data_IF_516554217416
#
_entry.id   IF_516554217416
#
_cell.length_a   1.000
_cell.length_b   1.000
_cell.length_c   1.000
_cell.angle_alpha   90.00
_cell.angle_beta   90.00
_cell.angle_gamma   90.00
#
_symmetry.space_group_name_H-M   'P 1'
#
loop_
_entity.id
_entity.type
_entity.pdbx_description
1 polymer ?
#
# COMPACT_ATOMS: atom_id res chain seq x y z
N UNK A 1 40.40 -64.06 -24.72
CA UNK A 1 39.80 -63.28 -25.86
C UNK A 1 39.79 -62.11 -25.22
N UNK A 2 40.50 -60.83 -25.82
CA UNK A 2 40.20 -59.53 -25.48
C UNK A 2 38.21 -59.08 -26.33
N UNK A 3 38.09 -58.38 -25.23
CA UNK A 3 36.75 -57.23 -26.51
C UNK A 3 36.77 -56.33 -25.35
N UNK A 4 37.55 -55.36 -24.84
CA UNK A 4 36.91 -53.72 -25.40
C UNK A 4 35.75 -53.26 -25.46
N UNK A 5 36.19 -52.19 -23.91
CA UNK A 5 34.75 -51.06 -23.92
C UNK A 5 34.66 -49.95 -24.86
N UNK A 6 33.51 -49.61 -24.99
CA UNK A 6 33.50 -48.16 -24.96
C UNK A 6 32.98 -47.07 -23.92
N UNK A 7 33.02 -46.04 -24.12
CA UNK A 7 33.02 -44.82 -22.87
C UNK A 7 31.54 -44.60 -23.15
N UNK A 8 30.90 -44.00 -22.56
CA UNK A 8 30.22 -42.53 -22.60
C UNK A 8 28.58 -42.72 -23.37
N UNK A 9 27.24 -42.81 -22.19
CA UNK A 9 26.80 -41.08 -22.13
C UNK A 9 25.79 -41.51 -21.06
N UNK A 10 26.05 -40.51 -19.92
CA UNK A 10 25.07 -40.50 -19.20
C UNK A 10 24.32 -39.44 -19.66
N UNK A 11 23.19 -39.94 -19.61
CA UNK A 11 21.70 -39.48 -19.51
C UNK A 11 20.38 -39.53 -18.02
N UNK A 12 20.90 -39.10 -17.31
CA UNK A 12 20.10 -39.34 -16.30
C UNK A 12 18.81 -38.00 -16.61
N UNK A 13 17.49 -39.11 -17.31
CA UNK A 13 16.24 -38.90 -17.30
C UNK A 13 15.54 -37.69 -16.36
N UNK A 14 16.04 -36.76 -15.53
CA UNK A 14 15.65 -36.20 -14.63
C UNK A 14 14.26 -35.33 -15.58
N UNK A 15 12.68 -35.98 -14.87
CA UNK A 15 11.99 -35.50 -15.29
C UNK A 15 11.22 -34.56 -14.23
N UNK A 16 12.28 -33.64 -13.84
CA UNK A 16 12.13 -32.57 -13.04
C UNK A 16 10.85 -31.76 -13.69
N UNK A 17 10.05 -30.88 -13.17
CA UNK A 17 9.15 -29.81 -13.93
C UNK A 17 9.94 -28.91 -14.74
N UNK A 18 10.34 -28.57 -15.66
CA UNK A 18 10.64 -27.34 -16.37
C UNK A 18 10.01 -26.47 -15.80
N UNK A 19 10.87 -25.83 -15.08
CA UNK A 19 10.64 -24.33 -15.00
C UNK A 19 10.70 -23.28 -15.82
N UNK A 20 9.65 -23.57 -16.34
CA UNK A 20 9.40 -21.82 -17.20
C UNK A 20 10.04 -20.85 -16.69
N UNK A 21 11.58 -20.67 -16.69
CA UNK A 21 11.89 -18.99 -16.24
C UNK A 21 10.68 -17.91 -16.76
N UNK A 22 9.88 -17.73 -15.92
CA UNK A 22 8.81 -16.53 -16.22
C UNK A 22 10.07 -15.34 -16.11
N UNK A 23 10.10 -14.70 -17.52
CA UNK A 23 10.93 -13.16 -17.53
C UNK A 23 10.30 -12.26 -16.77
N UNK A 24 10.31 -11.85 -15.47
CA UNK A 24 10.25 -10.99 -14.68
C UNK A 24 10.83 -9.46 -15.27
N UNK A 25 10.30 -8.81 -15.37
CA UNK A 25 10.23 -7.63 -15.97
C UNK A 25 11.47 -7.08 -15.11
N UNK A 26 12.65 -6.61 -15.67
CA UNK A 26 14.06 -6.59 -15.26
C UNK A 26 14.30 -5.04 -14.43
N UNK A 27 12.96 -4.94 -14.35
CA UNK A 27 12.72 -3.16 -13.75
C UNK A 27 11.27 -3.21 -13.16
N UNK A 28 11.12 -2.65 -11.99
CA UNK A 28 9.40 -2.31 -11.60
C UNK A 28 9.68 -1.28 -11.97
N UNK A 29 8.76 -1.57 -13.93
CA UNK A 29 8.01 -0.53 -14.06
C UNK A 29 6.80 -0.12 -13.49
N UNK A 30 6.35 1.16 -13.24
CA UNK A 30 5.08 1.66 -13.17
C UNK A 30 4.22 1.81 -14.42
N UNK A 31 3.21 1.58 -14.98
CA UNK A 31 2.54 2.25 -15.62
C UNK A 31 1.97 3.53 -15.36
N UNK A 32 2.27 4.20 -14.27
CA UNK A 32 1.72 5.84 -14.14
C UNK A 32 2.78 6.21 -12.70
N UNK A 33 2.42 7.52 -13.11
CA UNK A 33 2.92 8.10 -12.04
C UNK A 33 3.35 8.00 -10.60
N UNK A 34 4.46 7.61 -9.91
CA UNK A 34 5.06 7.68 -8.59
C UNK A 34 4.65 9.17 -7.77
N UNK A 35 3.98 9.05 -6.85
CA UNK A 35 4.31 10.77 -6.16
C UNK A 35 5.16 10.21 -4.86
N UNK A 36 4.94 9.49 -4.25
CA UNK A 36 5.90 8.92 -3.24
C UNK A 36 6.37 7.36 -2.74
N UNK A 37 7.56 7.57 -2.20
CA UNK A 37 8.59 6.43 -1.97
C UNK A 37 8.52 6.40 -0.69
N UNK A 38 8.39 5.05 0.47
CA UNK A 38 8.90 4.90 1.56
C UNK A 38 9.31 4.01 2.38
N UNK A 39 10.48 3.97 2.94
CA UNK A 39 10.67 2.94 3.52
C UNK A 39 11.07 2.52 4.98
N UNK A 40 10.76 1.13 5.36
CA UNK A 40 10.94 0.72 6.59
C UNK A 40 11.63 -0.52 7.26
N UNK A 41 12.31 0.00 7.15
CA UNK A 41 13.33 -1.66 7.26
C UNK A 41 13.98 -2.17 6.25
N UNK A 42 13.44 -3.61 5.58
CA UNK A 42 13.85 -4.05 4.48
C UNK A 42 12.23 -4.10 3.12
N UNK A 43 11.67 -3.11 3.90
CA UNK A 43 10.26 -2.94 3.11
C UNK A 43 10.24 -1.88 2.36
N UNK A 44 9.79 -1.52 1.36
CA UNK A 44 9.92 -0.31 0.20
C UNK A 44 8.12 -0.14 0.16
N UNK A 45 7.78 0.89 0.24
CA UNK A 45 6.03 1.15 0.27
C UNK A 45 6.70 2.37 -0.93
N UNK A 46 5.63 2.27 -2.08
CA UNK A 46 5.31 2.92 -3.49
C UNK A 46 3.68 3.56 -3.69
N UNK A 47 3.61 4.59 -3.77
CA UNK A 47 2.07 5.46 -3.74
C UNK A 47 2.14 6.62 -5.31
N UNK A 48 1.08 6.39 -5.99
CA UNK A 48 0.92 7.34 -6.98
C UNK A 48 -0.06 6.92 -7.97
N UNK A 49 -0.09 7.48 -8.85
CA UNK A 49 -1.08 7.42 -9.42
C UNK A 49 -1.18 5.96 -10.98
N UNK A 50 -0.71 4.88 -10.18
CA UNK A 50 -0.56 3.64 -10.87
C UNK A 50 -1.17 2.50 -10.85
N UNK A 51 -1.71 1.96 -11.65
CA UNK A 51 -2.31 0.25 -11.75
C UNK A 51 -1.20 -1.09 -11.98
N UNK A 52 0.01 -0.98 -12.35
CA UNK A 52 0.76 -2.15 -12.09
C UNK A 52 2.18 -1.17 -11.97
N UNK A 53 2.64 -2.39 -10.98
CA UNK A 53 4.10 -2.61 -10.72
C UNK A 53 4.54 -3.67 -11.29
N UNK A 54 5.10 -4.30 -12.57
CA UNK A 54 5.22 -5.46 -13.28
C UNK A 54 4.19 -6.48 -13.52
N UNK A 55 3.27 -6.27 -12.14
CA UNK A 55 1.94 -7.18 -12.10
C UNK A 55 0.77 -5.92 -11.99
N UNK A 56 -0.66 -6.18 -12.12
CA UNK A 56 -1.43 -5.48 -11.65
C UNK A 56 -1.39 -5.32 -10.44
N UNK A 57 -1.80 -4.17 -9.82
CA UNK A 57 -1.50 -3.42 -8.76
C UNK A 57 -2.17 -2.10 -8.35
N UNK A 58 -3.03 -2.25 -7.31
CA UNK A 58 -4.10 -1.04 -6.95
C UNK A 58 -2.58 0.22 -6.84
N UNK A 59 -3.34 1.67 -6.66
CA UNK A 59 -2.63 2.60 -6.75
C UNK A 59 -1.67 2.66 -5.30
N UNK A 60 -1.05 1.65 -4.70
CA UNK A 60 0.00 0.97 -3.52
C UNK A 60 -0.05 -0.39 -3.86
N UNK A 61 1.49 -0.25 -3.81
CA UNK A 61 2.28 -1.90 -3.19
C UNK A 61 2.95 -1.71 -2.03
N UNK A 62 3.12 -3.19 -1.58
CA UNK A 62 4.30 -2.97 -0.61
C UNK A 62 4.95 -4.23 -1.37
N UNK A 63 6.57 -3.86 -1.19
CA UNK A 63 7.71 -5.07 -1.94
C UNK A 63 8.22 -5.20 -0.48
N UNK A 64 8.61 -6.54 -0.09
CA UNK A 64 9.08 -7.48 1.05
C UNK A 64 10.51 -7.27 0.31
N UNK A 65 11.84 -6.92 1.15
CA UNK A 65 13.19 -7.42 0.78
C UNK A 65 13.29 -8.62 0.45
N UNK A 66 13.67 -8.69 -0.56
CA UNK A 66 14.06 -10.10 -1.77
C UNK A 66 13.23 -10.29 -2.43
N UNK A 67 11.91 -10.37 -2.58
CA UNK A 67 10.67 -10.42 -2.64
C UNK A 67 10.72 -9.44 -4.72
N UNK A 68 10.12 -10.41 -5.60
CA UNK A 68 10.23 -9.71 -7.00
C UNK A 68 8.33 -9.61 -7.27
N UNK A 69 7.58 -9.67 -6.23
CA UNK A 69 5.90 -9.46 -6.43
C UNK A 69 5.89 -8.41 -5.29
N UNK A 70 4.32 -7.87 -5.50
CA UNK A 70 3.70 -6.84 -4.73
C UNK A 70 3.23 -7.78 -3.78
N UNK A 71 3.21 -7.39 -2.60
CA UNK A 71 2.43 -7.93 -1.83
C UNK A 71 0.94 -7.99 -2.23
N UNK A 72 0.37 -9.05 -2.29
CA UNK A 72 -1.37 -9.53 -2.74
C UNK A 72 -2.04 -9.59 -1.88
N UNK A 73 -1.88 -9.82 -0.86
CA UNK A 73 -2.66 -9.64 0.49
C UNK A 73 -3.13 -8.28 0.98
N UNK A 74 -2.17 -7.13 0.11
CA UNK A 74 -2.41 -5.85 0.61
C UNK A 74 -3.59 -5.55 0.47
N UNK A 75 -4.85 -4.61 0.98
CA UNK A 75 -6.02 -3.67 1.25
C UNK A 75 -6.22 -2.91 -0.49
N UNK A 76 -6.76 -3.52 -1.57
CA UNK A 76 -6.96 -2.94 -2.76
C UNK A 76 -7.57 -1.65 -2.60
N UNK A 77 -7.36 -0.25 -3.11
CA UNK A 77 -8.46 1.00 -3.22
C UNK A 77 -8.80 1.07 -4.58
N UNK A 78 -9.62 1.99 -4.94
CA UNK A 78 -10.91 2.25 -5.76
C UNK A 78 -10.25 3.71 -6.17
N UNK A 79 -9.29 4.13 -5.71
CA UNK A 79 -8.17 5.19 -5.84
C UNK A 79 -6.85 5.85 -5.88
N UNK A 80 -6.76 6.34 -6.09
CA UNK A 80 -5.41 6.89 -5.71
C UNK A 80 -5.16 7.02 -4.38
N UNK A 81 -3.71 6.80 -3.41
CA UNK A 81 -3.26 7.10 -2.38
C UNK A 81 -2.57 8.01 -2.53
N UNK A 82 -2.67 9.07 -2.00
CA UNK A 82 -1.42 10.37 -1.85
C UNK A 82 -0.59 10.57 -0.37
N UNK A 83 -0.90 9.84 0.60
CA UNK A 83 -0.37 9.95 2.35
C UNK A 83 -0.46 8.80 2.54
N UNK A 84 0.59 8.69 3.83
CA UNK A 84 0.82 7.46 4.09
C UNK A 84 1.61 8.04 5.59
N UNK A 85 0.71 7.55 6.41
CA UNK A 85 1.52 7.81 7.82
C UNK A 85 1.53 6.46 8.54
N UNK A 86 3.00 5.57 9.34
CA UNK A 86 2.94 4.49 9.78
C UNK A 86 2.07 5.02 11.44
N UNK A 87 1.54 3.82 11.75
CA UNK A 87 1.21 3.67 13.05
C UNK A 87 1.68 3.09 14.21
N UNK A 88 3.28 3.26 14.09
CA UNK A 88 3.97 2.59 14.81
C UNK A 88 4.00 1.40 15.34
N UNK A 89 3.10 0.24 15.05
CA UNK A 89 2.22 -0.87 15.42
C UNK A 89 2.97 -2.08 13.84
N UNK A 90 2.79 -1.38 13.12
CA UNK A 90 3.30 -2.20 11.50
C UNK A 90 2.18 -1.86 10.98
N UNK A 91 1.39 -1.25 10.94
CA UNK A 91 -0.51 -0.75 9.79
C UNK A 91 0.37 0.54 9.74
N UNK A 92 -0.40 1.34 9.09
CA UNK A 92 -0.46 2.38 8.43
C UNK A 92 -1.98 3.05 8.22
N UNK A 93 -1.65 4.51 8.41
CA UNK A 93 -2.99 5.11 8.05
C UNK A 93 -2.55 5.56 6.33
N UNK A 94 -3.70 5.73 5.57
CA UNK A 94 -3.64 6.43 4.09
C UNK A 94 -4.57 6.98 3.80
N UNK A 95 -4.19 8.01 2.85
CA UNK A 95 -5.01 9.30 2.44
C UNK A 95 -4.84 9.11 0.83
N UNK A 96 -6.18 9.37 0.35
CA UNK A 96 -6.21 10.01 -0.96
C UNK A 96 -7.60 10.20 -1.68
N UNK A 97 -6.98 10.03 -2.93
CA UNK A 97 -8.64 9.87 -3.56
C UNK A 97 -9.59 8.80 -4.01
N UNK A 98 -9.45 7.85 -3.23
CA UNK A 98 -10.36 6.41 -2.62
C UNK A 98 -11.73 6.86 -2.19
N UNK A 99 -12.80 6.00 -2.83
CA UNK A 99 -13.88 6.04 -1.71
C UNK A 99 -13.84 4.47 -1.03
N UNK A 100 -13.41 3.01 -1.49
CA UNK A 100 -13.36 2.34 -1.14
C UNK A 100 -11.83 1.33 -0.80
N UNK A 101 -11.29 0.54 -0.05
CA UNK A 101 -10.43 0.22 0.38
C UNK A 101 -10.53 -1.41 0.83
N UNK A 102 -9.89 -2.18 0.56
CA UNK A 102 -10.16 -3.91 1.42
C UNK A 102 -11.71 -4.01 0.79
N UNK A 103 -12.52 -3.48 0.06
CA UNK A 103 -13.81 -3.95 -0.25
C UNK A 103 -14.98 -2.85 0.85
N UNK A 104 -13.81 -2.39 1.69
CA UNK A 104 -14.56 -1.48 2.51
C UNK A 104 -14.81 -0.18 2.11
N UNK A 105 -16.31 0.48 2.42
CA UNK A 105 -16.44 2.00 2.30
C UNK A 105 -15.76 2.84 2.90
N UNK A 106 -14.55 3.30 2.42
CA UNK A 106 -13.53 4.29 3.62
C UNK A 106 -13.07 5.54 2.52
N UNK A 107 -13.68 6.90 3.09
CA UNK A 107 -14.13 7.86 2.40
C UNK A 107 -12.80 8.32 2.51
N UNK A 108 -11.41 8.82 1.85
CA UNK A 108 -10.56 9.08 1.34
C UNK A 108 -9.26 8.95 2.47
N UNK A 109 -9.72 8.20 3.77
CA UNK A 109 -8.54 8.26 4.85
C UNK A 109 -9.11 6.70 5.59
N UNK A 110 -8.67 5.93 5.52
CA UNK A 110 -8.39 4.21 6.21
C UNK A 110 -7.42 4.36 7.37
N UNK A 111 -7.19 3.19 8.41
CA UNK A 111 -6.05 2.54 8.82
C UNK A 111 -5.88 1.15 8.52
N UNK A 112 -4.74 1.08 8.13
CA UNK A 112 -4.72 -0.48 8.03
C UNK A 112 -3.66 -0.85 8.95
N UNK A 113 -4.76 -2.09 9.63
CA UNK A 113 -3.76 -2.20 10.64
C UNK A 113 -2.80 -3.63 9.66
N UNK A 114 -1.44 -3.75 11.01
CA UNK A 114 -0.55 -4.89 10.78
C UNK A 114 -0.57 -6.57 10.32
N UNK A 115 -1.51 -7.04 10.47
CA UNK A 115 -2.22 -8.30 9.53
C UNK A 115 -2.85 -7.58 8.24
N UNK A 116 -2.65 -6.88 7.66
CA UNK A 116 -3.01 -5.71 6.42
C UNK A 116 -4.96 -5.53 6.49
N UNK A 117 -5.34 -5.98 7.06
CA UNK A 117 -6.51 -5.97 7.39
C UNK A 117 -7.35 -4.22 7.56
N UNK A 118 -8.37 -3.82 6.97
CA UNK A 118 -8.98 -2.71 7.50
C UNK A 118 -9.65 -2.65 8.76
N UNK A 119 -8.88 -1.22 9.48
CA UNK A 119 -9.65 -1.29 10.91
C UNK A 119 -10.66 -0.70 10.53
N UNK A 120 -11.87 -1.56 11.31
CA UNK A 120 -13.12 -1.34 11.40
C UNK A 120 -13.59 -0.37 12.04
N UNK A 121 -12.77 0.18 13.11
CA UNK A 121 -13.10 1.04 14.08
C UNK A 121 -12.80 2.78 13.73
N UNK A 122 -11.79 2.71 12.56
CA UNK A 122 -11.30 3.77 12.19
C UNK A 122 -12.13 4.75 11.03
N UNK A 123 -13.16 5.15 11.30
CA UNK A 123 -14.12 5.66 10.03
C UNK A 123 -14.51 6.63 10.38
N UNK A 124 -13.33 8.24 10.00
CA UNK A 124 -13.48 9.51 9.98
C UNK A 124 -14.29 9.65 8.73
N UNK A 125 -14.05 9.55 7.78
CA UNK A 125 -14.94 10.01 6.63
C UNK A 125 -14.46 11.59 6.15
N UNK A 126 -14.29 11.95 4.70
CA UNK A 126 -14.14 13.04 4.61
C UNK A 126 -14.86 13.76 3.30
N UNK A 127 -15.23 14.60 3.17
CA UNK A 127 -16.02 14.84 1.80
C UNK A 127 -15.23 15.16 0.98
N UNK A 128 -13.69 15.06 0.81
CA UNK A 128 -13.01 15.51 -0.28
C UNK A 128 -11.23 14.66 -0.08
N UNK A 129 -10.69 14.81 -1.70
CA UNK A 129 -9.54 14.22 -1.45
C UNK A 129 -8.68 14.52 0.20
N UNK A 130 -7.73 13.61 0.34
CA UNK A 130 -6.48 13.84 1.43
C UNK A 130 -5.34 13.66 0.88
N UNK A 131 -4.64 14.77 0.89
CA UNK A 131 -3.30 14.64 0.38
C UNK A 131 -2.36 14.90 1.03
N UNK A 132 -2.47 15.09 2.91
CA UNK A 132 -1.24 14.79 3.80
C UNK A 132 -1.83 13.99 4.91
N UNK A 133 -1.21 13.18 5.43
CA UNK A 133 -1.11 12.85 6.77
C UNK A 133 0.39 12.76 7.71
N UNK A 134 0.44 13.19 9.26
CA UNK A 134 0.80 13.29 9.86
C UNK A 134 0.86 13.04 11.34
N UNK A 135 1.16 11.74 11.87
CA UNK A 135 1.09 11.34 13.56
C UNK A 135 1.95 11.74 14.71
N UNK A 136 1.49 12.00 15.33
CA UNK A 136 2.41 12.46 16.57
C UNK A 136 1.10 12.07 17.55
N UNK A 137 2.03 11.38 18.32
CA UNK A 137 1.47 10.64 19.59
C UNK A 137 0.22 9.90 19.29
N UNK A 138 -1.00 9.69 20.02
CA UNK A 138 -2.44 9.74 19.64
C UNK A 138 -3.43 10.44 18.44
N UNK A 139 -2.73 11.87 18.05
CA UNK A 139 -3.14 12.76 17.14
C UNK A 139 -2.55 12.54 15.81
N UNK A 140 -3.82 12.17 15.05
CA UNK A 140 -3.67 11.93 12.94
C UNK A 140 -4.10 13.81 12.57
N UNK A 141 -3.24 14.14 11.99
CA UNK A 141 -3.15 15.21 11.39
C UNK A 141 -3.72 15.08 9.91
N UNK A 142 -4.20 15.58 9.40
CA UNK A 142 -5.46 15.21 8.05
C UNK A 142 -5.35 16.40 7.31
N UNK A 143 -4.84 16.61 6.11
CA UNK A 143 -4.71 17.63 5.10
C UNK A 143 -4.95 17.40 4.07
N UNK A 144 -5.99 18.17 3.21
CA UNK A 144 -6.64 18.21 1.85
C UNK A 144 -7.59 19.20 1.79
N UNK A 145 -8.67 19.02 0.76
CA UNK A 145 -9.30 19.87 -0.29
C UNK A 145 -10.31 19.20 0.30
N UNK A 146 -10.55 18.94 1.36
CA UNK A 146 -12.22 18.50 2.57
C UNK A 146 -12.72 19.97 2.97
N UNK A 147 -13.65 20.07 3.34
CA UNK A 147 -14.49 21.00 3.65
C UNK A 147 -15.52 20.29 5.15
N UNK A 148 -15.39 18.98 5.43
CA UNK A 148 -16.02 18.67 6.40
C UNK A 148 -15.14 16.69 6.95
N UNK A 149 -14.74 16.70 7.62
CA UNK A 149 -14.45 14.98 8.17
C UNK A 149 -15.22 14.80 9.67
N UNK A 150 -15.91 13.29 9.54
CA UNK A 150 -16.60 13.11 10.26
C UNK A 150 -18.07 13.78 10.24
N UNK A 151 -18.64 13.66 11.21
CA UNK A 151 -19.68 14.82 10.70
C UNK A 151 -19.59 16.22 11.59
N UNK A 152 -18.18 16.85 11.57
CA UNK A 152 -17.86 17.98 11.44
C UNK A 152 -17.37 18.81 10.84
N UNK A 153 -17.49 20.28 10.87
CA UNK A 153 -17.27 21.24 10.06
C UNK A 153 -15.49 21.21 9.89
N UNK A 154 -14.66 20.92 9.44
CA UNK A 154 -13.00 21.14 9.17
C UNK A 154 -12.62 21.25 8.07
N UNK A 155 -12.06 22.61 7.66
CA UNK A 155 -11.61 22.49 6.59
C UNK A 155 -10.27 22.80 6.09
N UNK A 156 -10.13 22.22 5.43
CA UNK A 156 -8.72 21.96 4.85
C UNK A 156 -7.75 21.02 5.83
N UNK A 157 -7.37 20.81 7.22
CA UNK A 157 -6.68 20.74 8.10
C UNK A 157 -7.34 20.32 9.66
N UNK A 158 -7.47 18.95 10.08
CA UNK A 158 -8.06 18.23 10.92
C UNK A 158 -7.18 17.60 12.01
N UNK A 159 -7.27 17.73 13.21
CA UNK A 159 -6.29 16.64 14.02
C UNK A 159 -7.88 15.71 14.46
N UNK A 160 -7.27 14.28 14.18
CA UNK A 160 -7.78 13.42 14.51
C UNK A 160 -7.45 12.20 15.76
N UNK A 161 -8.57 11.57 16.86
CA UNK A 161 -7.76 10.98 17.47
C UNK A 161 -7.50 9.69 16.61
N UNK A 162 -6.48 9.02 16.64
CA UNK A 162 -5.62 7.75 15.62
C UNK A 162 -6.51 7.01 16.35
N UNK A 163 -6.68 6.40 17.18
CA UNK A 163 -7.52 4.79 17.25
C UNK A 163 -8.92 5.16 16.79
N UNK A 164 -10.08 6.18 17.07
CA UNK A 164 -10.98 6.02 16.87
C UNK A 164 -11.80 6.86 15.64
N UNK A 165 -10.63 7.48 15.05
CA UNK A 165 -10.68 8.17 13.73
C UNK A 165 -11.55 9.95 14.40
N UNK A 166 -11.76 9.95 15.67
CA UNK A 166 -12.84 10.84 16.04
C UNK A 166 -12.21 12.36 16.05
N UNK A 167 -12.64 13.70 15.27
CA UNK A 167 -11.62 14.82 15.38
C UNK A 167 -11.77 15.19 16.61
N UNK A 168 -10.80 15.89 16.56
CA UNK A 168 -11.05 16.74 17.78
C UNK A 168 -11.43 17.86 18.09
N UNK A 169 -11.32 18.70 19.41
CA UNK A 169 -11.86 20.46 19.39
C UNK A 169 -11.02 21.14 18.91
N UNK A 170 -9.64 20.92 18.02
CA UNK A 170 -8.51 21.85 17.70
C UNK A 170 -9.59 21.79 15.78
N UNK A 171 -9.85 23.48 15.66
CA UNK A 171 -10.39 23.28 14.41
C UNK A 171 -9.56 25.08 14.45
N UNK A 172 -8.42 25.07 12.85
CA UNK A 172 -7.55 26.07 12.68
C UNK A 172 -8.21 26.87 11.60
N UNK A 173 -9.14 26.11 11.06
CA UNK A 173 -9.96 26.62 10.03
C UNK A 173 -8.84 27.25 8.73
N UNK A 174 -7.81 27.02 8.02
CA UNK A 174 -7.06 28.18 6.97
C UNK A 174 -8.41 28.06 6.38
N UNK A 175 -7.74 29.36 5.15
CA UNK A 175 -8.25 30.23 4.00
C UNK A 175 -7.52 29.36 2.84
#
# INVERSE_FOLDING_TARGET
MKKLLPLCWLCLLASGPLWAQTLLPSSFETNGTVNTIQRAGDTVYVGGSFSTIGYNTSSVARLPGGGSLPDQNFPRSNGAINAWAADGAGGYYVGGGFTQIGGQNRLYVAHILADKTVDAAFNPGTNSLVNALALSGNLLYVGGYFTQIGDQPRTFLAALNATTGTPTAWNPSPD
#
